data_IF_005949433953
#
_entry.id   IF_005949433953
#
_cell.length_a   1.000
_cell.length_b   1.000
_cell.length_c   1.000
_cell.angle_alpha   90.00
_cell.angle_beta   90.00
_cell.angle_gamma   90.00
#
_symmetry.space_group_name_H-M   'P 1'
#
loop_
_entity.id
_entity.type
_entity.pdbx_description
1 polymer ?
#
# COMPACT_ATOMS: atom_id res chain seq x y z
N UNK A 1 -44.87 29.97 79.48
CA UNK A 1 -44.80 30.60 77.86
C UNK A 1 -43.84 30.43 77.42
N UNK A 2 -43.24 29.77 76.37
CA UNK A 2 -41.59 29.58 76.16
C UNK A 2 -41.42 29.99 74.29
N UNK A 3 -40.57 31.18 74.51
CA UNK A 3 -40.73 31.61 72.74
C UNK A 3 -39.09 31.98 72.61
N UNK A 4 -38.57 31.35 71.44
CA UNK A 4 -37.17 31.36 71.10
C UNK A 4 -36.93 32.62 70.46
N UNK A 5 -35.75 32.73 70.75
CA UNK A 5 -34.55 33.40 69.62
C UNK A 5 -34.49 33.14 68.89
N UNK A 6 -34.35 34.53 67.33
CA UNK A 6 -34.18 33.92 66.27
C UNK A 6 -32.70 34.29 65.90
N UNK A 7 -32.41 33.26 65.00
CA UNK A 7 -30.85 33.48 64.72
C UNK A 7 -30.80 33.37 63.12
N UNK A 8 -30.45 34.62 61.99
CA UNK A 8 -30.52 35.25 60.91
C UNK A 8 -29.26 34.43 60.33
N UNK A 9 -29.86 32.96 59.05
CA UNK A 9 -28.90 32.64 58.96
C UNK A 9 -28.60 33.05 57.26
N UNK A 10 -27.21 33.54 56.81
CA UNK A 10 -26.96 33.92 55.46
C UNK A 10 -26.36 32.35 54.71
N UNK A 11 -27.11 32.74 53.74
CA UNK A 11 -27.30 31.47 52.18
C UNK A 11 -26.09 32.54 51.64
N UNK A 12 -24.36 31.86 51.71
CA UNK A 12 -23.49 32.41 50.45
C UNK A 12 -23.92 31.26 49.17
N UNK A 13 -24.23 31.57 47.98
CA UNK A 13 -24.25 30.60 46.92
C UNK A 13 -23.37 30.87 46.50
N UNK A 14 -22.31 29.56 46.42
CA UNK A 14 -21.34 29.58 45.40
C UNK A 14 -21.45 28.66 44.17
N UNK A 15 -21.74 29.18 43.01
CA UNK A 15 -21.62 28.83 41.84
C UNK A 15 -20.32 28.13 41.18
N UNK A 16 -20.46 27.16 41.04
CA UNK A 16 -19.73 26.56 39.97
C UNK A 16 -19.43 26.30 38.92
N UNK A 17 -18.44 26.95 38.04
CA UNK A 17 -18.43 26.86 36.84
C UNK A 17 -17.96 25.59 36.32
N UNK A 18 -18.60 24.52 35.49
CA UNK A 18 -17.90 23.57 34.86
C UNK A 18 -17.07 23.86 33.83
N UNK A 19 -15.70 23.48 33.99
CA UNK A 19 -14.71 23.60 33.34
C UNK A 19 -15.25 22.40 32.28
N UNK A 20 -15.35 23.01 30.81
CA UNK A 20 -15.46 21.95 29.52
C UNK A 20 -14.25 22.00 28.84
N UNK A 21 -13.57 20.94 29.46
CA UNK A 21 -11.96 20.18 29.13
C UNK A 21 -12.36 20.12 27.63
N UNK A 22 -11.87 20.79 26.68
CA UNK A 22 -12.03 20.67 25.54
C UNK A 22 -11.16 19.19 25.17
N UNK A 23 -11.15 18.04 24.73
CA UNK A 23 -10.47 17.18 24.55
C UNK A 23 -9.97 17.41 22.94
N UNK A 24 -8.69 18.32 22.48
CA UNK A 24 -8.06 17.83 21.60
C UNK A 24 -7.85 16.62 21.15
N UNK A 25 -8.01 15.90 20.51
CA UNK A 25 -7.89 14.64 19.72
C UNK A 25 -6.49 15.02 18.94
N UNK A 26 -5.45 14.71 19.63
CA UNK A 26 -4.13 15.13 18.83
C UNK A 26 -4.55 13.59 17.98
N UNK A 27 -4.10 13.56 17.03
CA UNK A 27 -3.37 12.98 16.37
C UNK A 27 -2.22 12.21 16.51
N UNK A 28 -2.25 10.86 16.55
CA UNK A 28 -1.05 10.40 16.92
C UNK A 28 0.06 10.91 16.50
N UNK A 29 0.87 10.59 16.72
CA UNK A 29 2.22 11.49 16.75
C UNK A 29 2.95 10.27 15.36
N UNK A 30 3.46 10.87 14.06
CA UNK A 30 4.04 9.54 12.86
C UNK A 30 4.97 8.67 13.41
N UNK A 31 4.41 7.44 13.81
CA UNK A 31 5.03 6.69 14.34
C UNK A 31 6.41 6.48 13.90
N UNK A 32 7.48 7.03 15.16
CA UNK A 32 8.75 6.71 15.04
C UNK A 32 9.17 5.07 14.15
N UNK A 33 10.27 5.58 13.80
CA UNK A 33 10.42 4.16 13.05
C UNK A 33 11.38 3.37 14.04
N UNK A 34 10.20 2.13 14.32
CA UNK A 34 10.59 0.86 15.40
C UNK A 34 9.40 0.10 16.11
N UNK A 35 8.38 0.92 16.04
CA UNK A 35 7.40 -0.03 16.75
C UNK A 35 5.44 -0.27 15.67
N UNK A 36 5.79 -1.51 14.81
CA UNK A 36 4.28 -1.10 14.19
C UNK A 36 3.47 -1.47 15.54
N UNK A 37 1.95 -0.95 14.96
CA UNK A 37 0.94 -1.22 15.61
C UNK A 37 0.26 -2.89 15.68
N UNK A 38 -0.08 -3.40 16.72
CA UNK A 38 -0.81 -4.30 17.00
C UNK A 38 -2.20 -4.58 15.62
N UNK A 39 -2.44 -3.52 14.90
CA UNK A 39 -3.42 -3.51 14.10
C UNK A 39 -2.64 -4.15 12.69
N UNK A 40 -1.32 -3.31 12.80
CA UNK A 40 -0.24 -3.36 11.09
C UNK A 40 0.37 -5.25 10.78
N UNK A 41 0.18 -5.25 12.02
CA UNK A 41 1.12 -6.68 12.48
C UNK A 41 -0.36 -7.16 11.94
N UNK A 42 -1.18 -7.56 12.54
CA UNK A 42 -2.61 -8.03 12.25
C UNK A 42 -2.82 -8.11 10.73
N UNK A 43 -2.66 -7.65 10.01
CA UNK A 43 -3.23 -6.93 8.30
C UNK A 43 -2.10 -7.75 8.05
N UNK A 44 -0.73 -7.93 8.09
CA UNK A 44 0.43 -8.60 7.56
C UNK A 44 0.80 -10.33 8.23
N UNK A 45 -0.21 -10.68 9.14
CA UNK A 45 -0.37 -11.31 9.43
C UNK A 45 -0.35 -12.55 8.46
N UNK A 46 0.41 -13.91 9.11
CA UNK A 46 0.53 -15.25 8.39
C UNK A 46 -1.08 -15.56 8.08
N UNK A 47 -1.28 -16.30 6.78
CA UNK A 47 -2.71 -16.53 6.22
C UNK A 47 -2.94 -17.80 5.06
N UNK A 48 -4.17 -18.33 4.88
CA UNK A 48 -4.10 -19.35 4.11
C UNK A 48 -5.30 -19.07 3.32
N UNK A 49 -4.49 -18.80 1.96
CA UNK A 49 -5.81 -18.18 0.71
C UNK A 49 -5.47 -19.27 -0.23
N UNK A 50 -6.64 -20.02 -1.05
CA UNK A 50 -7.14 -20.36 -1.86
C UNK A 50 -6.35 -22.21 -1.57
N UNK A 51 -5.84 -22.54 -0.75
CA UNK A 51 -5.16 -23.47 0.06
C UNK A 51 -3.57 -23.76 0.10
N UNK A 52 -3.00 -22.32 -0.39
CA UNK A 52 -1.70 -21.81 -0.25
C UNK A 52 -1.47 -20.91 0.87
N UNK A 53 -0.31 -21.38 1.63
CA UNK A 53 -0.10 -21.17 3.31
C UNK A 53 0.57 -19.34 2.58
N UNK A 54 0.10 -18.38 3.42
CA UNK A 54 0.90 -16.91 2.92
C UNK A 54 1.49 -16.38 4.16
N UNK A 55 3.26 -16.30 4.59
CA UNK A 55 3.85 -16.25 6.10
C UNK A 55 3.68 -14.51 5.53
N UNK A 56 3.85 -14.49 6.95
CA UNK A 56 4.27 -13.04 7.80
C UNK A 56 4.53 -12.62 7.03
N UNK A 57 4.34 -11.07 7.12
CA UNK A 57 5.09 -10.31 7.02
C UNK A 57 6.37 -9.86 8.27
N UNK A 58 7.89 -10.10 8.04
CA UNK A 58 8.52 -9.61 9.13
C UNK A 58 8.46 -8.03 9.72
N UNK A 59 8.48 -7.36 10.90
CA UNK A 59 8.30 -6.44 11.23
C UNK A 59 9.31 -5.24 10.55
N UNK A 60 10.32 -5.72 10.40
CA UNK A 60 11.68 -5.10 9.99
C UNK A 60 11.27 -4.52 8.66
N UNK A 61 10.24 -4.69 7.77
CA UNK A 61 9.68 -4.00 6.36
C UNK A 61 8.88 -3.86 6.56
N UNK A 62 7.82 -3.81 7.77
CA UNK A 62 6.80 -2.98 8.11
C UNK A 62 7.02 -1.74 8.72
N UNK A 63 6.08 -0.48 8.21
CA UNK A 63 6.05 0.24 9.77
C UNK A 63 4.62 1.37 9.51
N UNK A 64 4.07 2.15 10.19
CA UNK A 64 3.06 2.19 10.11
C UNK A 64 2.44 3.50 8.62
N UNK A 65 3.99 3.85 8.51
CA UNK A 65 3.83 4.52 7.07
C UNK A 65 3.80 3.25 5.84
N UNK A 66 4.18 2.03 6.22
CA UNK A 66 4.45 1.28 5.17
C UNK A 66 3.19 0.68 4.75
N UNK A 67 2.02 0.65 5.86
CA UNK A 67 0.98 -0.19 5.90
C UNK A 67 0.03 0.07 5.01
N UNK A 68 -1.00 -0.86 4.27
CA UNK A 68 -2.16 -0.43 3.61
C UNK A 68 -2.92 0.34 4.23
N UNK A 69 -3.31 1.79 3.81
CA UNK A 69 -4.12 2.81 4.89
C UNK A 69 -4.78 3.57 4.25
N UNK A 70 -6.21 4.09 4.16
CA UNK A 70 -7.11 4.61 3.93
C UNK A 70 -6.35 6.38 3.83
N UNK A 71 -6.06 7.02 2.77
CA UNK A 71 -6.08 8.80 2.95
C UNK A 71 -6.62 9.06 2.00
N UNK A 72 -6.41 10.71 2.35
CA UNK A 72 -6.88 11.65 1.62
C UNK A 72 -6.06 11.64 0.22
N UNK A 73 -7.27 11.20 -0.93
CA UNK A 73 -6.40 11.51 -2.20
C UNK A 73 -7.31 12.24 -3.37
N UNK A 74 -6.98 13.70 -3.87
CA UNK A 74 -7.97 13.81 -4.65
C UNK A 74 -7.91 14.20 -6.60
N UNK A 75 -8.07 12.94 -6.59
CA UNK A 75 -8.18 12.37 -8.31
C UNK A 75 -9.29 12.44 -8.95
N UNK A 76 -9.30 13.18 -9.63
CA UNK A 76 -10.47 13.38 -10.30
C UNK A 76 -11.27 12.02 -11.64
N UNK A 77 -10.84 11.18 -10.79
CA UNK A 77 -11.89 9.92 -11.01
C UNK A 77 -12.67 9.35 -10.47
N UNK A 78 -13.18 8.51 -11.05
CA UNK A 78 -15.06 7.97 -10.01
C UNK A 78 -14.22 6.68 -8.90
N UNK A 79 -15.11 6.37 -8.15
CA UNK A 79 -14.53 5.50 -7.16
C UNK A 79 -14.44 3.87 -7.92
N UNK A 80 -13.61 3.60 -7.76
CA UNK A 80 -13.17 1.73 -8.60
C UNK A 80 -11.86 2.40 -9.22
N UNK A 81 -11.65 3.16 -9.49
CA UNK A 81 -10.16 3.81 -10.02
C UNK A 81 -9.00 3.00 -9.29
N UNK A 82 -8.20 2.63 -9.78
CA UNK A 82 -6.93 2.50 -9.27
C UNK A 82 -5.75 3.49 -10.20
N UNK A 83 -4.85 4.20 -9.54
CA UNK A 83 -3.37 5.14 -9.91
C UNK A 83 -2.62 4.73 -9.33
N UNK A 84 -1.70 4.00 -10.17
CA UNK A 84 -0.66 3.89 -9.79
C UNK A 84 0.44 4.86 -9.91
N UNK A 85 1.14 5.25 -8.97
CA UNK A 85 2.43 5.88 -9.02
C UNK A 85 3.92 5.69 -8.34
N UNK A 86 4.20 5.17 -9.81
CA UNK A 86 5.45 4.57 -9.78
C UNK A 86 6.94 5.74 -9.20
N UNK A 87 6.53 6.79 -9.52
CA UNK A 87 7.48 7.52 -8.35
C UNK A 87 7.49 7.65 -7.22
N UNK A 88 6.14 7.40 -6.62
CA UNK A 88 5.83 7.57 -5.13
C UNK A 88 5.99 6.22 -4.66
N UNK A 89 6.51 5.42 -5.04
CA UNK A 89 5.82 4.22 -5.20
C UNK A 89 4.67 3.67 -4.20
N UNK A 90 3.46 4.16 -4.74
CA UNK A 90 2.52 3.74 -4.14
C UNK A 90 1.27 3.78 -5.30
N UNK A 91 0.11 2.72 -4.81
CA UNK A 91 -0.94 2.46 -5.63
C UNK A 91 -2.26 3.12 -4.70
N UNK A 92 -3.07 3.88 -5.81
CA UNK A 92 -4.10 4.59 -4.90
C UNK A 92 -5.53 3.17 -5.41
N UNK A 93 -6.16 2.83 -4.63
CA UNK A 93 -7.40 2.55 -4.94
C UNK A 93 -8.62 3.25 -4.51
N UNK A 94 -9.59 4.16 -5.57
CA UNK A 94 -10.35 4.92 -5.21
C UNK A 94 -11.23 4.80 -4.42
N UNK A 95 -11.96 4.90 -3.13
CA UNK A 95 -13.07 4.67 -2.39
C UNK A 95 -14.35 5.77 -2.59
N UNK A 96 -13.96 6.87 -3.16
CA UNK A 96 -14.63 7.87 -3.36
C UNK A 96 -14.43 9.20 -2.39
N UNK A 97 -15.32 10.27 -1.94
CA UNK A 97 -15.48 11.26 -0.80
C UNK A 97 -14.16 11.76 -0.50
N UNK A 98 -13.08 11.71 -1.54
CA UNK A 98 -11.77 12.12 -1.55
C UNK A 98 -10.85 11.49 -1.01
N UNK A 99 -11.13 10.13 -1.10
CA UNK A 99 -10.09 9.17 -0.28
C UNK A 99 -9.50 7.82 -1.42
N UNK A 100 -8.37 6.97 -0.83
CA UNK A 100 -8.07 6.08 -1.63
C UNK A 100 -7.81 5.11 -0.54
N UNK A 101 -7.72 3.75 -0.99
CA UNK A 101 -6.57 2.97 -0.44
C UNK A 101 -5.26 3.02 -0.77
N UNK A 102 -4.53 3.42 -0.04
CA UNK A 102 -3.02 3.29 -0.11
C UNK A 102 -2.20 2.21 0.37
N UNK A 103 -1.35 1.57 -0.43
CA UNK A 103 -0.68 0.50 -1.21
C UNK A 103 0.75 0.35 -1.50
N UNK A 104 1.70 -0.03 -0.47
CA UNK A 104 3.25 0.37 -0.74
C UNK A 104 3.37 -0.56 -1.76
N UNK A 105 4.19 -0.04 -3.26
CA UNK A 105 4.33 -1.14 -4.32
C UNK A 105 6.19 -1.16 -4.17
N UNK A 106 6.52 -2.27 -4.94
CA UNK A 106 7.66 -1.95 -5.37
C UNK A 106 7.91 -1.57 -7.11
N UNK A 107 8.33 -1.13 -7.74
CA UNK A 107 8.99 -0.54 -9.31
C UNK A 107 10.09 -1.33 -9.73
N UNK A 108 9.64 -2.17 -10.64
CA UNK A 108 11.06 -2.87 -11.63
C UNK A 108 10.96 -1.81 -12.80
N UNK A 109 12.11 -2.00 -13.67
CA UNK A 109 12.88 -1.34 -14.42
C UNK A 109 11.16 -1.38 -15.70
N UNK A 110 10.93 -2.24 -16.02
CA UNK A 110 9.61 -2.17 -17.05
C UNK A 110 8.34 -1.48 -16.55
N UNK A 111 8.13 -1.23 -15.12
CA UNK A 111 7.47 -0.52 -14.14
C UNK A 111 7.19 0.82 -14.50
N UNK A 112 8.11 1.48 -15.06
CA UNK A 112 8.67 3.03 -16.30
C UNK A 112 8.07 2.74 -17.13
N UNK A 113 8.17 1.52 -18.21
CA UNK A 113 8.28 1.40 -19.31
C UNK A 113 6.66 2.04 -19.92
N UNK A 114 5.67 2.01 -19.13
CA UNK A 114 3.78 2.19 -19.15
C UNK A 114 3.39 3.16 -18.51
N UNK A 115 3.03 4.35 -19.28
CA UNK A 115 1.95 5.62 -18.43
C UNK A 115 1.00 5.84 -19.54
N UNK A 116 -0.12 6.74 -18.39
CA UNK A 116 -1.26 6.81 -19.16
C UNK A 116 -2.49 5.73 -18.72
N UNK A 117 -3.57 5.66 -19.60
CA UNK A 117 -5.03 4.95 -19.06
C UNK A 117 -4.35 3.55 -19.47
N UNK A 118 -5.43 2.50 -19.07
CA UNK A 118 -5.55 1.28 -19.18
C UNK A 118 -6.63 0.91 -18.54
N UNK A 119 -7.06 -0.52 -18.69
CA UNK A 119 -8.12 -1.37 -17.57
C UNK A 119 -7.60 -2.92 -17.13
N UNK A 120 -8.18 -3.26 -16.30
CA UNK A 120 -8.23 -4.38 -15.70
C UNK A 120 -9.44 -5.67 -16.70
N UNK A 121 -9.16 -6.27 -17.54
CA UNK A 121 -10.05 -7.31 -18.29
C UNK A 121 -10.33 -8.31 -17.57
N UNK A 122 -9.11 -8.86 -16.96
CA UNK A 122 -8.92 -10.19 -15.86
C UNK A 122 -8.05 -10.25 -15.09
N UNK A 123 -7.98 -11.10 -13.86
CA UNK A 123 -6.87 -11.17 -13.03
C UNK A 123 -6.72 -12.63 -12.66
N UNK A 124 -6.18 -12.97 -12.00
CA UNK A 124 -5.58 -14.45 -11.96
C UNK A 124 -5.07 -15.06 -10.25
N UNK A 125 -5.75 -15.78 -9.69
CA UNK A 125 -5.55 -16.20 -8.43
C UNK A 125 -4.37 -17.12 -8.40
N UNK A 126 -3.19 -16.94 -7.77
CA UNK A 126 -1.85 -17.71 -7.82
C UNK A 126 -1.43 -18.64 -9.52
N UNK A 127 -0.89 -17.25 -10.37
CA UNK A 127 -1.14 -17.41 -11.77
C UNK A 127 -0.06 -18.03 -11.71
N UNK A 128 0.07 -18.92 -13.32
CA UNK A 128 1.15 -19.39 -13.86
C UNK A 128 1.79 -18.32 -14.43
N UNK A 129 3.65 -18.50 -14.38
CA UNK A 129 3.99 -17.27 -14.94
C UNK A 129 5.24 -18.34 -15.88
N UNK A 130 5.99 -17.80 -17.03
CA UNK A 130 6.58 -17.67 -17.73
C UNK A 130 7.80 -16.79 -18.07
N UNK A 131 9.06 -16.88 -17.99
CA UNK A 131 10.09 -15.86 -18.52
C UNK A 131 9.72 -15.35 -19.99
N UNK A 132 9.35 -14.17 -20.11
CA UNK A 132 9.45 -13.36 -21.38
C UNK A 132 11.18 -14.17 -22.69
N UNK A 133 10.94 -14.27 -23.23
CA UNK A 133 12.38 -14.70 -24.34
C UNK A 133 13.57 -13.08 -23.69
N UNK A 134 13.21 -12.37 -23.89
CA UNK A 134 13.77 -11.95 -23.47
C UNK A 134 14.72 -11.66 -22.21
N UNK A 135 14.27 -12.31 -20.93
CA UNK A 135 14.71 -12.45 -19.77
C UNK A 135 15.63 -13.73 -19.87
N UNK A 136 15.45 -15.08 -20.72
CA UNK A 136 15.69 -16.12 -21.19
C UNK A 136 17.32 -15.82 -21.85
N UNK A 137 17.32 -14.53 -22.58
CA UNK A 137 18.22 -14.57 -23.66
C UNK A 137 19.16 -13.10 -22.48
N UNK A 138 18.89 -12.68 -21.99
CA UNK A 138 19.57 -11.70 -20.84
C UNK A 138 20.22 -12.54 -19.72
N UNK A 139 19.55 -13.65 -19.44
CA UNK A 139 20.50 -14.10 -17.87
C UNK A 139 19.44 -15.97 -18.20
N UNK A 140 20.14 -16.28 -18.98
CA UNK A 140 20.21 -17.49 -19.29
C UNK A 140 20.29 -18.44 -18.20
N UNK A 141 20.89 -18.41 -17.61
CA UNK A 141 21.40 -19.27 -16.00
C UNK A 141 20.21 -19.30 -14.99
N UNK A 142 20.10 -17.58 -14.83
CA UNK A 142 18.75 -17.61 -13.95
C UNK A 142 17.27 -18.44 -14.54
N UNK A 143 16.93 -18.38 -15.38
CA UNK A 143 15.62 -17.79 -16.63
C UNK A 143 15.72 -19.75 -17.14
N UNK A 144 16.55 -20.10 -17.29
CA UNK A 144 17.01 -21.07 -18.00
C UNK A 144 16.00 -22.48 -17.74
N UNK A 145 16.22 -22.41 -16.31
CA UNK A 145 15.50 -23.91 -15.59
C UNK A 145 14.44 -23.55 -14.98
N UNK A 146 14.14 -22.20 -15.67
CA UNK A 146 12.05 -22.40 -15.06
C UNK A 146 11.49 -21.91 -16.26
N UNK A 147 12.27 -22.36 -17.99
CA UNK A 147 11.91 -21.65 -19.12
C UNK A 147 10.41 -22.35 -19.46
N UNK A 148 10.12 -23.73 -18.64
CA UNK A 148 8.77 -24.14 -19.27
C UNK A 148 7.82 -23.61 -17.80
N UNK A 149 8.50 -22.25 -17.65
CA UNK A 149 7.11 -21.64 -16.34
C UNK A 149 7.23 -22.48 -14.90
N UNK A 150 6.55 -21.29 -13.88
CA UNK A 150 6.16 -22.20 -12.42
C UNK A 150 4.86 -21.74 -12.26
N UNK A 151 4.67 -23.08 -11.89
CA UNK A 151 2.78 -23.03 -10.81
C UNK A 151 2.39 -22.09 -10.29
N UNK A 152 1.14 -21.51 -10.07
CA UNK A 152 1.22 -20.86 -9.05
C UNK A 152 1.54 -21.22 -7.88
N UNK A 153 1.99 -20.85 -6.69
CA UNK A 153 2.70 -20.80 -5.54
C UNK A 153 4.14 -20.06 -4.94
N UNK A 154 3.85 -19.92 -4.12
CA UNK A 154 4.82 -18.77 -3.10
C UNK A 154 6.55 -18.99 -3.66
N UNK A 155 7.23 -19.74 -4.54
CA UNK A 155 7.93 -19.52 -5.40
C UNK A 155 8.23 -18.82 -6.48
N UNK A 156 6.65 -18.45 -6.91
CA UNK A 156 6.02 -17.58 -8.48
C UNK A 156 6.51 -16.14 -8.26
N UNK A 157 7.57 -15.82 -9.36
CA UNK A 157 7.50 -14.33 -9.20
C UNK A 157 6.06 -13.47 -9.30
N UNK A 158 5.02 -13.97 -9.56
CA UNK A 158 4.25 -13.09 -9.71
C UNK A 158 3.10 -13.09 -8.44
N UNK A 159 3.38 -14.00 -6.89
CA UNK A 159 2.68 -13.93 -5.93
C UNK A 159 1.59 -14.53 -6.14
N UNK A 160 0.68 -13.97 -4.86
CA UNK A 160 -0.57 -14.92 -4.87
C UNK A 160 -1.41 -14.04 -5.69
N UNK A 161 -1.77 -13.33 -6.33
CA UNK A 161 -2.45 -12.49 -7.64
C UNK A 161 -1.58 -11.97 -8.88
N UNK A 162 -2.76 -11.97 -9.78
CA UNK A 162 -1.63 -10.91 -10.87
C UNK A 162 -3.32 -10.01 -11.88
N UNK A 163 -2.91 -8.73 -11.62
CA UNK A 163 -3.90 -7.97 -12.35
C UNK A 163 -3.21 -7.80 -13.48
N UNK A 164 -4.29 -7.67 -14.89
CA UNK A 164 -3.23 -7.48 -16.27
C UNK A 164 -3.64 -6.30 -16.85
N UNK A 165 -2.73 -5.33 -17.41
CA UNK A 165 -3.66 -4.38 -17.57
C UNK A 165 -3.52 -4.44 -19.24
N UNK A 166 -4.56 -3.92 -19.83
CA UNK A 166 -4.84 -3.86 -21.46
C UNK A 166 -4.99 -2.31 -21.72
N UNK A 167 -4.94 -1.76 -22.71
CA UNK A 167 -4.90 -0.64 -23.21
C UNK A 167 -5.02 -0.87 -24.86
N UNK A 168 -6.51 -0.20 -25.31
CA UNK A 168 -7.20 0.10 -26.39
C UNK A 168 -7.14 -1.93 -26.72
N UNK A 169 -7.59 -2.87 -25.88
CA UNK A 169 -7.73 -3.90 -26.40
C UNK A 169 -6.33 -4.38 -26.50
N UNK A 170 -5.27 -4.15 -25.93
CA UNK A 170 -4.33 -5.05 -26.57
C UNK A 170 -3.26 -4.62 -24.62
N UNK A 171 -2.68 -6.60 -24.59
CA UNK A 171 -2.53 -6.33 -23.20
C UNK A 171 -0.81 -5.52 -23.67
N UNK A 172 -0.61 -4.72 -22.11
CA UNK A 172 0.68 -3.90 -22.01
C UNK A 172 1.83 -4.43 -21.69
N UNK A 173 1.21 -5.78 -21.06
CA UNK A 173 2.73 -6.51 -20.36
C UNK A 173 3.05 -6.18 -19.14
N UNK A 174 2.00 -4.80 -18.63
CA UNK A 174 2.19 -4.11 -17.62
C UNK A 174 1.42 -4.82 -16.63
N UNK A 175 1.85 -5.42 -15.25
CA UNK A 175 0.75 -6.17 -14.64
C UNK A 175 1.11 -5.47 -12.57
N UNK A 176 0.21 -5.20 -12.08
CA UNK A 176 -0.01 -5.42 -10.50
C UNK A 176 0.30 -6.78 -9.76
N UNK A 177 0.83 -6.88 -9.02
CA UNK A 177 1.14 -8.49 -8.90
C UNK A 177 2.01 -8.49 -7.64
N UNK A 178 1.61 -9.72 -6.56
CA UNK A 178 2.26 -10.49 -5.50
C UNK A 178 3.55 -10.24 -5.63
N UNK A 179 4.11 -10.95 -4.84
CA UNK A 179 5.79 -11.12 -4.41
C UNK A 179 6.09 -12.40 -3.93
N UNK A 180 6.90 -13.06 -3.73
CA UNK A 180 7.55 -14.19 -2.80
C UNK A 180 8.76 -13.17 -1.90
N UNK A 181 9.12 -11.97 -2.24
CA UNK A 181 10.61 -11.48 -2.04
C UNK A 181 9.66 -10.10 -1.17
N UNK A 182 9.04 -10.04 -0.32
CA UNK A 182 8.69 -8.84 0.84
C UNK A 182 9.83 -7.31 0.96
N UNK A 183 10.93 -8.07 1.06
CA UNK A 183 12.00 -7.44 1.48
C UNK A 183 12.15 -6.20 0.18
N UNK A 184 11.45 -6.40 -1.33
CA UNK A 184 11.78 -5.86 -2.53
C UNK A 184 10.96 -4.83 -2.22
N UNK A 185 9.44 -4.85 -1.38
CA UNK A 185 8.17 -4.16 -1.23
C UNK A 185 9.01 -3.11 -1.00
N UNK A 186 8.21 -1.33 -1.69
CA UNK A 186 8.80 -0.18 -1.18
C UNK A 186 10.78 0.37 -2.17
N UNK A 187 11.19 -0.30 -2.83
CA UNK A 187 12.33 -0.17 -3.83
C UNK A 187 11.97 -0.35 -4.94
N UNK A 188 12.93 0.16 -5.37
CA UNK A 188 13.27 0.39 -7.53
C UNK A 188 13.77 -1.48 -7.42
N UNK A 189 13.66 -2.41 -8.49
CA UNK A 189 14.05 -3.48 -8.72
C UNK A 189 14.48 -3.28 -10.25
N UNK A 190 15.42 -4.37 -10.84
CA UNK A 190 15.93 -4.91 -11.71
C UNK A 190 15.03 -5.17 -13.14
N UNK A 191 14.18 -5.97 -12.03
CA UNK A 191 13.02 -6.30 -13.56
C UNK A 191 11.83 -6.41 -12.73
N UNK A 192 10.61 -6.31 -13.75
CA UNK A 192 9.07 -6.96 -12.86
C UNK A 192 8.12 -5.13 -13.54
N UNK A 193 7.49 -5.68 -12.81
CA UNK A 193 6.31 -4.41 -13.69
C UNK A 193 5.71 -3.37 -12.01
N UNK A 194 4.95 -4.10 -11.47
CA UNK A 194 4.52 -3.79 -10.04
C UNK A 194 4.46 -4.46 -8.92
N UNK A 195 4.68 -4.39 -7.80
CA UNK A 195 4.77 -5.76 -7.17
C UNK A 195 4.74 -4.94 -5.54
N UNK A 196 3.79 -6.38 -4.92
CA UNK A 196 2.62 -5.54 -3.64
C UNK A 196 3.40 -6.77 -2.78
N UNK A 197 3.07 -6.50 -1.73
CA UNK A 197 2.73 -7.47 -0.36
C UNK A 197 1.88 -8.55 -0.88
N UNK A 198 2.15 -9.93 -0.77
CA UNK A 198 0.63 -10.74 -1.04
C UNK A 198 -0.49 -10.59 -0.26
N UNK A 199 -0.61 -10.31 1.00
CA UNK A 199 -1.71 -9.60 1.53
C UNK A 199 -2.30 -8.67 0.94
N UNK A 200 -1.23 -7.67 0.70
CA UNK A 200 -1.99 -6.70 -0.13
C UNK A 200 -2.60 -6.62 -1.80
N UNK A 201 -1.91 -7.29 -2.19
CA UNK A 201 -2.37 -7.69 -3.91
C UNK A 201 -3.68 -8.80 -3.93
N UNK A 202 -3.65 -9.54 -2.57
CA UNK A 202 -5.09 -10.38 -2.45
C UNK A 202 -6.18 -8.94 -1.94
N UNK A 203 -5.65 -8.80 -0.98
CA UNK A 203 -6.68 -7.31 -0.55
C UNK A 203 -7.22 -6.69 -2.07
N UNK A 204 -6.31 -6.18 -2.70
CA UNK A 204 -7.04 -5.56 -3.93
C UNK A 204 -7.29 -5.82 -4.79
N UNK A 205 -7.28 -7.16 -4.87
CA UNK A 205 -8.19 -8.51 -5.53
C UNK A 205 -9.66 -8.43 -5.40
N UNK A 206 -9.73 -8.61 -4.45
CA UNK A 206 -10.98 -8.89 -4.09
C UNK A 206 -11.87 -7.87 -3.94
N UNK A 207 -11.12 -6.03 -4.51
CA UNK A 207 -11.70 -5.07 -4.37
C UNK A 207 -11.96 -4.66 -6.11
N UNK A 208 -11.34 -5.43 -7.34
CA UNK A 208 -11.70 -4.60 -8.25
C UNK A 208 -12.09 -5.66 -9.51
N UNK A 209 -12.90 -4.92 -9.96
CA UNK A 209 -13.91 -5.62 -11.50
C UNK A 209 -13.12 -5.94 -12.36
N UNK A 210 -13.74 -6.56 -13.65
CA UNK A 210 -12.75 -6.65 -14.53
C UNK A 210 -14.01 -5.28 -15.21
N UNK A 211 -12.66 -4.76 -15.98
CA UNK A 211 -12.95 -3.46 -16.36
C UNK A 211 -12.52 -2.33 -15.54
N UNK A 212 -12.11 -2.52 -14.70
CA UNK A 212 -11.44 -1.43 -13.72
C UNK A 212 -10.92 -0.69 -14.46
N UNK A 213 -10.88 1.20 -14.04
CA UNK A 213 -9.62 1.67 -15.18
C UNK A 213 -8.86 1.85 -14.22
N UNK A 214 -7.21 1.73 -14.72
CA UNK A 214 -6.14 2.30 -14.25
C UNK A 214 -5.65 3.47 -14.57
N UNK A 215 -4.42 3.99 -14.17
CA UNK A 215 -3.99 5.28 -14.73
C UNK A 215 -2.76 4.89 -14.10
N UNK A 216 -1.53 4.89 -14.93
CA UNK A 216 -0.34 4.71 -14.26
C UNK A 216 0.47 6.45 -14.69
N UNK A 217 0.78 6.96 -13.62
CA UNK A 217 1.34 8.40 -13.25
C UNK A 217 2.48 8.08 -13.96
N UNK A 218 3.15 9.16 -14.95
CA UNK A 218 4.81 9.35 -14.89
C UNK A 218 5.47 9.39 -13.90
N UNK A 219 6.77 9.62 -13.41
CA UNK A 219 8.24 9.86 -12.85
C UNK A 219 7.31 11.04 -11.88
N UNK A 220 7.85 12.32 -13.30
CA UNK A 220 7.27 13.43 -13.35
C UNK A 220 6.22 13.81 -12.10
N UNK A 221 5.18 13.00 -12.39
CA UNK A 221 3.79 12.81 -11.19
C UNK A 221 3.94 12.47 -10.23
N UNK A 222 4.84 12.28 -9.50
CA UNK A 222 5.10 11.76 -8.79
C UNK A 222 4.67 12.66 -7.02
N UNK A 223 3.80 11.54 -6.43
CA UNK A 223 2.34 12.25 -5.32
C UNK A 223 1.25 13.06 -6.06
N UNK A 224 1.00 13.43 -6.91
CA UNK A 224 -0.07 13.63 -7.89
C UNK A 224 -1.35 13.31 -7.01
N UNK A 225 -2.10 14.52 -6.40
CA UNK A 225 -3.02 14.61 -5.70
C UNK A 225 -3.53 13.95 -4.76
N UNK A 226 -1.79 13.82 -3.75
CA UNK A 226 -2.15 14.08 -2.56
C UNK A 226 -2.11 15.38 -2.04
N UNK A 227 -2.15 15.44 -0.84
CA UNK A 227 -2.06 16.25 0.18
C UNK A 227 -1.05 17.07 0.43
N UNK A 228 0.22 16.39 0.51
CA UNK A 228 1.57 16.52 0.80
C UNK A 228 1.74 15.68 1.93
N UNK A 229 0.75 15.09 2.54
CA UNK A 229 0.77 14.12 4.08
C UNK A 229 1.86 12.85 3.57
N UNK A 230 2.26 12.45 2.52
CA UNK A 230 3.01 11.57 1.79
C UNK A 230 4.59 12.19 1.40
N UNK A 231 4.83 13.80 1.57
CA UNK A 231 5.86 13.94 0.94
C UNK A 231 7.67 13.80 2.61
N UNK A 232 7.34 13.38 3.70
CA UNK A 232 7.86 12.90 4.51
C UNK A 232 8.78 11.41 4.12
N UNK A 233 7.74 10.79 3.41
CA UNK A 233 7.89 9.36 3.52
C UNK A 233 8.84 9.01 2.41
N UNK A 234 7.98 10.06 1.25
CA UNK A 234 8.90 9.92 0.33
C UNK A 234 10.07 9.79 0.02
N UNK A 235 10.54 11.10 0.85
CA UNK A 235 11.84 11.06 0.90
C UNK A 235 12.69 9.94 2.01
N UNK A 236 11.86 9.58 2.94
CA UNK A 236 12.46 8.48 3.68
C UNK A 236 12.90 7.67 2.98
N UNK A 237 12.20 7.13 1.58
CA UNK A 237 12.40 6.30 0.82
C UNK A 237 13.24 6.52 0.01
N UNK A 238 13.50 7.19 -0.10
CA UNK A 238 14.61 7.65 -1.51
C UNK A 238 15.66 7.53 -0.89
N UNK A 239 15.65 7.85 0.60
CA UNK A 239 17.53 7.83 1.72
C UNK A 239 17.46 6.52 1.64
N UNK A 240 16.26 5.31 1.36
CA UNK A 240 17.33 4.02 1.45
C UNK A 240 17.57 3.49 0.45
N UNK A 241 17.29 3.89 -0.90
CA UNK A 241 17.80 3.47 -1.69
C UNK A 241 19.21 3.82 -2.12
N UNK A 242 19.67 4.99 -1.47
CA UNK A 242 21.27 5.50 -1.23
C UNK A 242 21.81 4.06 -0.43
N UNK A 243 21.33 3.40 0.17
CA UNK A 243 21.78 2.40 1.09
C UNK A 243 21.66 1.45 1.00
N UNK A 244 21.22 0.44 -0.03
CA UNK A 244 21.15 -0.69 -0.46
C UNK A 244 19.83 -1.35 0.62
N UNK A 245 19.45 -2.48 0.08
CA UNK A 245 18.53 -3.27 0.87
C UNK A 245 19.58 -3.88 2.39
N UNK A 246 20.49 -3.82 2.95
CA UNK A 246 21.04 -4.23 3.61
C UNK A 246 21.84 -3.67 4.27
N UNK A 247 21.94 -2.26 4.01
CA UNK A 247 22.58 -1.25 4.17
C UNK A 247 23.66 -1.12 3.74
N UNK A 248 24.44 -1.73 2.99
CA UNK A 248 25.48 -1.48 1.88
C UNK A 248 25.25 -0.46 1.38
N UNK A 249 26.57 0.69 0.94
CA UNK A 249 26.47 1.76 0.30
C UNK A 249 26.24 1.23 -1.38
N UNK A 250 25.68 2.09 -2.05
CA UNK A 250 26.30 2.07 -3.73
C UNK A 250 27.08 2.26 -4.19
#
# INVERSE_FOLDING_TARGET
MIALTSLRLKYLALLALPAVLGACAMAPPPNQLGEISDETRAMYAATVDNGFEVPAIEDKYLTEFRKRQLVPYHAPYEAGTIVVDPGGRFLYHLKGGETAMRYLIAVGAQGYGFSGEATIPFQRDWPYWTPTANMLRRDPEEYGPVRNGLPGGLENPLGARALYLYKNGRDTLYRIHGTPSPWTVGHGTSSGCIRMFNQDVIHLAEQVENGTKVVVLTKEEAGKWTDGSEVPALVAMAGEDATGPDGSEG
#
